data_IF_133502502022
#
_entry.id   IF_133502502022
#
_cell.length_a   1.000
_cell.length_b   1.000
_cell.length_c   1.000
_cell.angle_alpha   90.00
_cell.angle_beta   90.00
_cell.angle_gamma   90.00
#
_symmetry.space_group_name_H-M   'P 1'
#
loop_
_entity.id
_entity.type
_entity.pdbx_description
1 polymer ?
#
# COMPACT_ATOMS: atom_id res chain seq x y z
N UNK A 1 3.58 -10.10 -4.03
CA UNK A 1 3.38 -10.52 -2.16
C UNK A 1 2.37 -11.28 -2.40
N UNK A 2 2.05 -12.37 -2.01
CA UNK A 2 0.65 -13.07 -2.15
C UNK A 2 0.49 -13.29 -0.57
N UNK A 3 -0.53 -12.64 -0.70
CA UNK A 3 -1.25 -12.45 1.00
C UNK A 3 -2.18 -13.45 1.71
N UNK A 4 -2.42 -14.23 2.75
CA UNK A 4 -2.92 -15.07 3.03
C UNK A 4 -4.38 -14.66 4.22
N UNK A 5 -5.78 -14.63 4.03
CA UNK A 5 -6.38 -14.35 4.80
C UNK A 5 -6.55 -14.44 5.84
N UNK A 6 -6.60 -14.06 7.41
CA UNK A 6 -6.63 -14.20 8.28
C UNK A 6 -7.82 -14.78 9.15
N UNK A 7 -8.87 -14.60 8.03
CA UNK A 7 -9.74 -15.24 8.94
C UNK A 7 -10.24 -16.57 8.22
N UNK A 8 -10.17 -17.27 6.99
CA UNK A 8 -10.37 -18.31 6.47
C UNK A 8 -8.86 -19.24 5.80
N UNK A 9 -8.02 -18.32 6.03
CA UNK A 9 -6.54 -18.89 5.65
C UNK A 9 -6.50 -18.97 4.15
N UNK A 10 -7.21 -18.68 3.08
CA UNK A 10 -7.67 -18.77 1.74
C UNK A 10 -6.23 -17.56 0.99
N UNK A 11 -5.95 -18.11 -0.23
CA UNK A 11 -5.01 -16.74 -1.14
C UNK A 11 -5.70 -16.19 -1.22
N UNK A 12 -5.42 -14.77 -0.94
CA UNK A 12 -6.13 -13.37 -1.03
C UNK A 12 -5.48 -12.75 -2.59
N UNK A 13 -6.30 -12.33 -3.53
CA UNK A 13 -6.09 -12.04 -5.14
C UNK A 13 -6.10 -10.89 -4.99
N UNK A 14 -5.19 -9.99 -5.39
CA UNK A 14 -5.12 -8.40 -5.84
C UNK A 14 -6.03 -7.57 -6.20
N UNK A 15 -6.75 -6.51 -5.98
CA UNK A 15 -7.34 -5.94 -6.96
C UNK A 15 -7.07 -5.41 -8.13
N UNK A 16 -7.29 -5.34 -8.98
CA UNK A 16 -7.08 -4.46 -10.47
C UNK A 16 -6.88 -3.04 -10.11
N UNK A 17 -7.92 -2.60 -9.59
CA UNK A 17 -8.40 -1.37 -9.10
C UNK A 17 -7.68 -0.58 -7.95
N UNK A 18 -7.64 -1.28 -7.08
CA UNK A 18 -7.56 -0.72 -5.68
C UNK A 18 -6.22 -1.65 -4.67
N UNK A 19 -5.12 -0.55 -4.23
CA UNK A 19 -3.70 -1.22 -3.88
C UNK A 19 -4.25 -2.14 -2.97
N UNK A 20 -5.42 -2.81 -2.50
CA UNK A 20 -5.54 -3.91 -1.62
C UNK A 20 -5.78 -4.99 -2.02
N UNK A 21 -5.36 -6.20 -1.30
CA UNK A 21 -5.47 -7.37 -2.11
C UNK A 21 -7.24 -8.32 -0.93
N UNK A 22 -7.96 -8.85 -1.76
CA UNK A 22 -9.44 -9.14 -1.55
C UNK A 22 -9.58 -10.86 -1.48
N UNK A 23 -9.81 -11.28 -0.21
CA UNK A 23 -10.54 -12.46 0.05
C UNK A 23 -11.53 -13.15 -0.49
N UNK A 24 -11.39 -13.75 -1.94
CA UNK A 24 -13.06 -14.52 -2.31
C UNK A 24 -13.71 -15.06 -1.73
N UNK A 25 -13.40 -15.92 -0.75
CA UNK A 25 -14.10 -16.75 0.63
C UNK A 25 -15.18 -15.79 1.29
N UNK A 26 -14.21 -14.75 1.99
CA UNK A 26 -15.06 -13.76 2.41
C UNK A 26 -15.26 -12.43 2.29
N UNK A 27 -14.67 -12.25 2.01
CA UNK A 27 -14.20 -10.67 1.20
C UNK A 27 -13.67 -9.85 2.21
N UNK A 28 -12.71 -10.27 3.14
CA UNK A 28 -11.99 -9.32 3.61
C UNK A 28 -11.04 -8.64 3.06
N UNK A 29 -10.66 -7.71 3.04
CA UNK A 29 -10.03 -6.44 2.38
C UNK A 29 -8.25 -6.37 3.25
N UNK A 30 -7.57 -6.64 2.46
CA UNK A 30 -5.81 -6.09 3.47
C UNK A 30 -5.52 -5.31 2.25
N UNK A 31 -4.47 -4.66 2.83
CA UNK A 31 -3.57 -3.40 2.72
C UNK A 31 -2.22 -3.09 3.05
N UNK A 32 -2.02 -4.54 3.93
CA UNK A 32 -0.71 -4.36 4.39
C UNK A 32 0.43 -4.58 3.55
N UNK A 33 0.28 -5.36 2.82
CA UNK A 33 1.41 -6.06 1.68
C UNK A 33 1.52 -4.66 0.67
N UNK A 34 0.68 -3.74 0.43
CA UNK A 34 0.52 -2.75 -0.20
C UNK A 34 0.71 -1.66 -0.22
N UNK A 35 1.15 -1.48 1.32
CA UNK A 35 1.93 -0.04 1.72
C UNK A 35 0.77 1.07 1.99
N UNK A 36 0.12 0.99 3.35
CA UNK A 36 -0.05 2.42 4.15
C UNK A 36 -0.82 3.62 3.11
N UNK A 37 -1.16 3.33 1.62
CA UNK A 37 -1.75 4.06 1.19
C UNK A 37 -0.86 5.38 0.53
N UNK A 38 0.62 4.86 0.16
CA UNK A 38 2.12 5.94 0.27
C UNK A 38 1.62 6.42 -1.39
N UNK A 39 0.71 6.34 -2.02
CA UNK A 39 1.06 6.41 -3.20
C UNK A 39 0.89 8.62 -3.60
N UNK A 40 2.09 9.17 -3.50
CA UNK A 40 2.62 10.19 -4.09
C UNK A 40 1.98 11.03 -4.84
N UNK A 41 1.02 12.13 -4.48
CA UNK A 41 0.82 13.17 -5.33
C UNK A 41 1.84 14.04 -6.65
N UNK A 42 1.08 14.13 -7.71
CA UNK A 42 2.18 14.67 -8.64
C UNK A 42 3.10 15.66 -8.05
N UNK A 43 2.95 16.42 -7.44
CA UNK A 43 3.53 17.58 -6.46
C UNK A 43 4.44 16.99 -5.54
N UNK A 44 4.18 16.14 -4.92
CA UNK A 44 4.85 15.57 -3.90
C UNK A 44 6.35 14.76 -4.57
N UNK A 45 6.13 13.89 -5.92
CA UNK A 45 6.64 13.53 -6.80
C UNK A 45 7.62 14.99 -7.55
N UNK A 46 7.38 15.79 -7.75
CA UNK A 46 8.01 17.61 -7.91
C UNK A 46 8.95 17.63 -7.31
N UNK A 47 8.57 17.45 -6.31
CA UNK A 47 9.40 18.07 -4.40
C UNK A 47 10.23 16.81 -4.36
N UNK A 48 10.51 15.43 -4.65
CA UNK A 48 11.07 14.34 -4.81
C UNK A 48 12.59 14.98 -5.87
N UNK A 49 12.19 15.30 -6.86
CA UNK A 49 12.85 15.44 -8.10
C UNK A 49 13.70 16.68 -7.51
N UNK A 50 13.52 17.53 -6.53
CA UNK A 50 13.78 19.15 -6.55
C UNK A 50 14.97 19.11 -5.46
N UNK A 51 14.98 17.61 -4.72
CA UNK A 51 15.86 16.89 -3.35
C UNK A 51 14.99 17.66 -1.82
N UNK A 52 13.70 17.69 -2.08
CA UNK A 52 13.18 17.68 -1.25
C UNK A 52 12.02 16.29 -1.04
N UNK A 53 11.71 15.39 0.47
CA UNK A 53 11.56 14.73 0.55
C UNK A 53 9.52 14.98 1.28
N UNK A 54 9.09 14.02 0.83
CA UNK A 54 7.39 14.71 1.56
C UNK A 54 7.66 13.24 2.79
N UNK A 55 6.57 14.12 3.68
CA UNK A 55 6.22 13.34 5.31
C UNK A 55 5.73 11.54 4.52
N UNK A 56 5.78 10.52 5.13
CA UNK A 56 6.70 10.64 6.54
C UNK A 56 8.58 10.07 6.22
N UNK A 57 8.87 10.73 4.56
CA UNK A 57 10.25 10.15 4.37
C UNK A 57 10.96 11.43 4.47
N UNK A 58 10.17 12.35 5.03
CA UNK A 58 11.19 13.68 5.04
C UNK A 58 11.67 13.97 6.64
N UNK A 59 11.56 12.58 7.60
CA UNK A 59 12.80 12.34 8.43
C UNK A 59 12.79 11.28 9.39
N UNK A 60 13.98 10.61 8.92
CA UNK A 60 14.29 9.71 9.35
C UNK A 60 15.69 10.27 10.56
N UNK A 61 15.57 11.08 11.14
CA UNK A 61 16.33 11.77 12.38
C UNK A 61 16.47 11.32 13.66
N UNK A 62 17.55 10.65 14.27
CA UNK A 62 17.91 10.49 15.60
C UNK A 62 17.18 9.39 15.80
#
# INVERSE_FOLDING_TARGET
MRCGCPYCEAFMIQAESENTCICPDCGYRCTACLGTNSMLSKEEIKQMKEGRLPFPFANGGN
#
